data_IF_295116541963
#
_entry.id   IF_295116541963
#
_cell.length_a   1.000
_cell.length_b   1.000
_cell.length_c   1.000
_cell.angle_alpha   90.00
_cell.angle_beta   90.00
_cell.angle_gamma   90.00
#
_symmetry.space_group_name_H-M   'P 1'
#
loop_
_entity.id
_entity.type
_entity.pdbx_description
1 polymer ?
#
# COMPACT_ATOMS: atom_id res chain seq x y z
N UNK A 1 16.56 2.78 -4.01
CA UNK A 1 15.48 3.43 -2.96
C UNK A 1 15.07 2.46 -2.22
N UNK A 2 15.60 2.40 -0.70
CA UNK A 2 15.20 1.70 0.27
C UNK A 2 14.01 3.14 0.37
N UNK A 3 12.45 2.57 1.05
CA UNK A 3 12.47 3.73 1.84
C UNK A 3 11.95 3.34 3.31
N UNK A 4 13.14 4.46 3.48
CA UNK A 4 13.16 4.36 5.25
C UNK A 4 11.76 4.69 6.31
N UNK A 5 12.44 4.52 7.57
CA UNK A 5 11.51 4.74 8.30
C UNK A 5 10.61 6.03 8.78
N UNK A 6 11.33 7.06 8.09
CA UNK A 6 11.04 8.35 8.69
C UNK A 6 10.70 8.47 7.04
N UNK A 7 10.85 8.05 5.81
CA UNK A 7 9.02 8.13 4.93
C UNK A 7 8.19 7.62 5.29
N UNK A 8 7.93 6.87 6.18
CA UNK A 8 7.03 6.00 6.50
C UNK A 8 6.36 6.81 7.35
N UNK A 9 7.12 7.25 8.53
CA UNK A 9 6.72 8.50 9.30
C UNK A 9 6.10 9.81 8.53
N UNK A 10 6.60 10.62 7.69
CA UNK A 10 6.65 11.38 6.67
C UNK A 10 5.14 11.13 5.99
N UNK A 11 4.76 10.12 5.47
CA UNK A 11 3.73 9.56 4.71
C UNK A 11 2.01 9.47 5.91
N UNK A 12 2.85 9.24 6.84
CA UNK A 12 1.95 9.27 7.86
C UNK A 12 1.50 10.63 8.74
N UNK A 13 1.99 11.18 8.56
CA UNK A 13 2.27 13.14 9.00
C UNK A 13 1.13 13.49 8.04
N UNK A 14 1.63 13.04 7.02
CA UNK A 14 0.63 14.17 5.96
C UNK A 14 -0.59 13.54 5.49
N UNK A 15 -0.90 12.18 5.95
CA UNK A 15 -2.21 12.13 6.05
C UNK A 15 -2.91 12.25 7.09
N UNK A 16 -2.30 12.65 8.26
CA UNK A 16 -3.16 13.68 9.31
C UNK A 16 -3.20 15.00 8.98
N UNK A 17 -2.44 15.32 8.08
CA UNK A 17 -2.71 16.82 8.15
C UNK A 17 -3.52 16.94 6.33
N UNK A 18 -4.81 16.77 6.25
CA UNK A 18 -5.52 16.84 5.55
C UNK A 18 -5.49 18.19 5.25
N UNK A 19 -6.19 19.18 4.74
CA UNK A 19 -6.66 20.28 4.46
C UNK A 19 -7.96 20.52 5.30
N UNK A 20 -7.94 21.44 6.02
CA UNK A 20 -8.90 21.50 7.27
C UNK A 20 -10.50 22.26 6.02
N UNK A 21 -11.41 21.78 5.29
CA UNK A 21 -12.44 22.00 4.92
C UNK A 21 -13.95 21.02 5.14
N UNK A 22 -14.55 21.72 6.00
CA UNK A 22 -15.90 21.12 5.87
C UNK A 22 -16.15 19.84 6.13
N UNK A 23 -16.35 19.62 6.95
CA UNK A 23 -18.19 18.61 7.52
C UNK A 23 -18.49 17.50 6.94
N UNK A 24 -18.80 16.50 7.10
CA UNK A 24 -19.26 15.13 6.28
C UNK A 24 -18.54 14.10 6.78
N UNK A 25 -18.76 13.34 7.90
CA UNK A 25 -18.96 12.16 8.52
C UNK A 25 -16.79 11.97 8.19
N UNK A 26 -15.99 12.39 8.86
CA UNK A 26 -14.75 11.62 9.35
C UNK A 26 -15.14 10.20 9.62
N UNK A 27 -15.25 9.35 9.25
CA UNK A 27 -15.18 8.05 9.44
C UNK A 27 -13.48 7.94 9.86
N UNK A 28 -13.73 7.64 11.39
CA UNK A 28 -12.46 7.38 11.68
C UNK A 28 -12.36 5.92 11.40
N UNK A 29 -12.13 5.49 10.16
CA UNK A 29 -11.29 4.07 9.96
C UNK A 29 -10.01 4.23 10.10
N UNK A 30 -9.71 4.21 11.50
CA UNK A 30 -8.67 3.95 11.96
C UNK A 30 -7.58 2.68 11.20
N UNK A 31 -6.74 3.57 9.82
CA UNK A 31 -6.18 2.84 9.32
C UNK A 31 -5.45 2.49 10.70
N UNK A 32 -5.78 0.80 10.85
CA UNK A 32 -5.03 -0.04 11.53
C UNK A 32 -3.71 -0.46 10.92
N UNK A 33 -3.11 0.28 11.73
CA UNK A 33 -1.85 0.39 11.29
C UNK A 33 -1.39 -0.23 10.09
N UNK A 34 -1.28 0.05 8.90
CA UNK A 34 -1.48 -0.82 7.79
C UNK A 34 0.12 -1.83 7.95
N UNK A 35 -0.30 -3.23 8.38
CA UNK A 35 0.73 -4.12 8.60
C UNK A 35 1.72 -4.13 7.38
N UNK A 36 3.33 -4.13 7.76
CA UNK A 36 3.92 -4.46 6.24
C UNK A 36 3.54 -6.19 5.57
N UNK A 37 4.09 -6.42 4.57
CA UNK A 37 3.89 -7.63 3.89
C UNK A 37 4.91 -8.45 3.63
N UNK A 38 5.34 -9.39 3.93
CA UNK A 38 6.63 -10.46 3.72
C UNK A 38 6.72 -11.02 2.86
N UNK A 39 5.15 -11.27 2.52
CA UNK A 39 4.69 -12.45 1.34
C UNK A 39 4.74 -13.95 2.05
N UNK A 40 4.61 -13.84 3.38
CA UNK A 40 4.37 -15.11 4.16
C UNK A 40 2.75 -15.26 4.09
N UNK A 41 2.47 -17.11 3.55
CA UNK A 41 1.77 -17.95 3.35
C UNK A 41 1.20 -18.01 4.65
N UNK A 42 0.74 -17.23 5.57
CA UNK A 42 0.17 -17.44 6.90
C UNK A 42 -1.20 -16.20 7.10
N UNK A 43 -2.10 -16.76 7.97
CA UNK A 43 -3.75 -16.52 7.93
C UNK A 43 -3.31 -14.79 8.72
N UNK A 44 -2.57 -14.18 8.96
CA UNK A 44 -1.85 -12.96 9.58
C UNK A 44 -2.00 -11.97 8.45
N UNK A 45 -0.66 -12.40 7.74
CA UNK A 45 -0.38 -11.56 6.06
C UNK A 45 -1.95 -11.29 5.08
N UNK A 46 -2.71 -12.77 5.41
CA UNK A 46 -3.55 -12.97 4.62
C UNK A 46 -5.38 -12.07 5.09
N UNK A 47 -5.03 -11.63 6.28
CA UNK A 47 -5.80 -11.01 6.92
C UNK A 47 -5.80 -9.50 6.83
N UNK A 48 -4.15 -9.47 6.86
CA UNK A 48 -3.86 -7.53 6.29
C UNK A 48 -4.28 -7.42 5.17
N UNK A 49 -4.23 -8.33 4.27
CA UNK A 49 -4.49 -8.28 2.54
C UNK A 49 -5.84 -7.71 2.43
N UNK A 50 -6.68 -8.48 3.35
CA UNK A 50 -8.61 -7.93 3.47
C UNK A 50 -8.59 -6.32 3.97
N UNK A 51 -7.78 -6.55 4.85
CA UNK A 51 -7.56 -4.90 5.08
C UNK A 51 -7.12 -4.13 4.47
N UNK A 52 -6.09 -3.97 3.67
CA UNK A 52 -6.02 -3.72 2.61
C UNK A 52 -7.07 -2.87 1.52
N UNK A 53 -7.70 -3.96 0.87
CA UNK A 53 -9.02 -3.96 0.07
C UNK A 53 -9.68 -3.42 0.53
N UNK A 54 -10.07 -3.66 2.37
CA UNK A 54 -11.72 -2.82 2.70
C UNK A 54 -10.67 -1.29 2.76
N UNK A 55 -9.49 -0.96 3.29
CA UNK A 55 -8.81 0.48 3.08
C UNK A 55 -9.45 1.31 2.11
N UNK A 56 -8.79 0.32 0.62
CA UNK A 56 -9.22 1.03 -1.01
C UNK A 56 -10.62 1.31 -0.60
N UNK A 57 -11.53 0.56 -0.33
CA UNK A 57 -12.96 0.93 -0.41
C UNK A 57 -13.37 2.33 0.45
N UNK A 58 -12.74 2.33 1.59
CA UNK A 58 -13.25 2.97 3.01
C UNK A 58 -12.78 4.31 2.43
N UNK A 59 -11.75 4.72 1.77
CA UNK A 59 -11.63 5.98 0.98
C UNK A 59 -10.96 6.08 -0.33
N UNK A 60 -11.85 5.09 -1.07
CA UNK A 60 -11.95 5.44 -2.53
C UNK A 60 -10.89 5.60 -2.90
N UNK A 61 -9.76 4.48 -3.16
CA UNK A 61 -8.44 4.85 -3.50
C UNK A 61 -8.67 4.50 -4.88
N UNK A 62 -8.20 5.73 -6.01
CA UNK A 62 -7.75 5.03 -7.47
C UNK A 62 -7.59 3.82 -8.12
N UNK A 63 -7.87 3.28 -8.72
CA UNK A 63 -7.06 1.80 -8.93
C UNK A 63 -6.23 2.03 -9.55
N UNK A 64 -5.69 3.57 -9.96
CA UNK A 64 -4.39 2.99 -10.86
C UNK A 64 -3.38 3.09 -9.68
N UNK A 65 -3.80 3.79 -8.56
CA UNK A 65 -2.92 4.22 -7.40
C UNK A 65 -2.49 3.27 -6.43
N UNK A 66 -3.65 2.07 -6.05
CA UNK A 66 -4.00 0.92 -5.36
C UNK A 66 -2.16 0.37 -5.42
N UNK A 67 -1.86 -0.23 -6.62
CA UNK A 67 -0.91 -1.02 -6.90
C UNK A 67 0.40 -0.47 -6.23
N UNK A 68 0.49 1.23 -6.42
CA UNK A 68 1.68 2.17 -5.91
C UNK A 68 1.81 2.05 -4.26
N UNK A 69 0.42 2.13 -4.01
CA UNK A 69 0.10 2.11 -2.43
C UNK A 69 0.68 0.90 -1.59
N UNK A 70 0.28 -0.36 -2.08
CA UNK A 70 0.85 -1.50 -1.78
C UNK A 70 1.65 -1.86 -1.76
N UNK A 71 2.60 -1.72 -2.58
CA UNK A 71 4.20 -1.28 -2.92
C UNK A 71 5.20 -0.59 -1.41
N UNK A 72 4.35 0.55 -1.48
CA UNK A 72 4.98 0.88 -0.01
C UNK A 72 5.24 -0.05 1.33
N UNK A 73 4.26 -0.74 1.27
CA UNK A 73 4.09 -2.02 2.55
C UNK A 73 4.62 -3.44 2.09
N UNK A 74 4.82 -3.41 1.48
CA UNK A 74 5.91 -4.97 1.05
C UNK A 74 7.24 -4.51 1.53
N UNK A 75 7.65 -5.65 2.46
CA UNK A 75 8.95 -6.07 2.93
C UNK A 75 9.76 -7.13 2.42
N UNK A 76 11.12 -7.39 3.14
CA UNK A 76 11.88 -8.60 2.72
C UNK A 76 11.41 -9.07 1.07
N UNK A 77 11.32 -10.71 1.08
CA UNK A 77 11.01 -11.68 -0.10
C UNK A 77 10.29 -10.83 -0.93
N UNK A 78 9.25 -10.31 -0.34
CA UNK A 78 8.08 -9.78 -1.29
C UNK A 78 8.67 -8.40 -1.97
N UNK A 79 8.95 -7.88 -1.15
CA UNK A 79 9.65 -6.59 -1.83
C UNK A 79 10.49 -6.64 -3.24
N UNK A 80 11.43 -7.48 -2.51
CA UNK A 80 12.60 -8.21 -3.69
C UNK A 80 12.10 -8.66 -4.84
N UNK A 81 11.01 -9.39 -4.90
CA UNK A 81 10.10 -10.03 -5.88
C UNK A 81 9.63 -9.21 -6.82
N UNK A 82 9.17 -7.96 -6.28
CA UNK A 82 7.89 -6.70 -6.45
C UNK A 82 8.99 -5.91 -7.61
N UNK A 83 10.37 -5.62 -6.90
CA UNK A 83 11.55 -5.11 -7.67
C UNK A 83 11.91 -5.91 -8.98
N UNK A 84 12.32 -7.18 -8.77
CA UNK A 84 12.59 -8.07 -10.19
C UNK A 84 11.55 -8.40 -10.77
N UNK A 85 10.08 -8.02 -10.70
CA UNK A 85 8.97 -8.53 -11.57
C UNK A 85 8.95 -6.89 -11.90
N UNK A 86 9.15 -5.65 -12.07
CA UNK A 86 9.07 -4.49 -12.45
C UNK A 86 10.25 -4.37 -13.43
N UNK A 87 11.15 -5.00 -13.40
CA UNK A 87 12.38 -4.44 -13.98
C UNK A 87 12.56 -5.46 -15.23
N UNK A 88 11.66 -7.18 -14.95
CA UNK A 88 11.68 -7.68 -15.57
C UNK A 88 10.63 -7.38 -16.97
N UNK A 89 9.27 -6.85 -16.56
CA UNK A 89 8.52 -6.39 -17.16
C UNK A 89 8.73 -4.60 -17.96
N UNK A 90 9.87 -4.26 -17.50
CA UNK A 90 10.14 -3.49 -18.17
C UNK A 90 11.16 -3.99 -19.30
N UNK A 91 11.81 -4.92 -18.91
CA UNK A 91 13.02 -5.53 -19.85
C UNK A 91 12.66 -6.38 -20.98
N UNK A 92 11.66 -7.67 -20.52
CA UNK A 92 11.01 -8.68 -21.23
C UNK A 92 9.86 -8.09 -22.17
N UNK A 93 8.89 -6.75 -22.18
CA UNK A 93 7.73 -6.66 -22.25
C UNK A 93 6.67 -7.01 -21.83
N UNK A 94 6.54 -7.88 -20.58
CA UNK A 94 5.46 -8.43 -19.97
C UNK A 94 4.52 -7.28 -19.31
N UNK A 95 3.52 -7.76 -19.71
CA UNK A 95 2.43 -6.83 -19.15
C UNK A 95 2.50 -6.20 -17.95
N UNK A 96 1.98 -5.03 -17.64
CA UNK A 96 2.40 -4.39 -16.52
C UNK A 96 1.59 -5.06 -15.03
N UNK A 97 1.79 -4.80 -13.75
CA UNK A 97 0.72 -4.86 -12.82
C UNK A 97 0.17 -3.52 -12.73
N UNK A 98 -0.99 -3.35 -13.07
CA UNK A 98 -1.64 -2.11 -13.13
C UNK A 98 -3.00 -2.33 -12.29
N UNK A 99 -3.60 -3.08 -11.46
CA UNK A 99 -4.33 -3.42 -10.96
C UNK A 99 -4.46 -4.14 -10.16
N UNK A 100 -5.14 -4.33 -8.57
CA UNK A 100 -5.31 -4.61 -7.47
C UNK A 100 -5.43 -6.25 -7.76
#
# INVERSE_FOLDING_TARGET
>A
VELNQEDISLLKKALHRGPSRAEGASNKFRVHELKQFSGRLDTKELENLWDMESYFQAIRVPEEEKVSITNMYLVGDAKLWWRTRVQDVASSGRPRIKTW
#
